data_IF_715279200819
#
_entry.id   IF_715279200819
#
_cell.length_a   1.000
_cell.length_b   1.000
_cell.length_c   1.000
_cell.angle_alpha   90.00
_cell.angle_beta   90.00
_cell.angle_gamma   90.00
#
_symmetry.space_group_name_H-M   'P 1'
#
loop_
_entity.id
_entity.type
_entity.pdbx_description
1 polymer ?
#
# COMPACT_ATOMS: atom_id res chain seq x y z
N UNK A 1 -5.57 -11.82 -2.20
CA UNK A 1 -4.49 -11.74 -0.64
C UNK A 1 -2.87 -11.46 -1.92
N UNK A 2 -2.73 -12.00 -2.77
CA UNK A 2 -1.65 -11.87 -3.00
C UNK A 2 -0.97 -10.61 -3.66
N UNK A 3 -2.22 -9.44 -4.07
CA UNK A 3 -1.56 -8.17 -4.68
C UNK A 3 -1.48 -7.31 -3.58
N UNK A 4 -2.21 -7.35 -2.53
CA UNK A 4 -2.02 -6.69 -1.19
C UNK A 4 -0.68 -6.49 -0.13
N UNK A 5 -0.56 -8.34 -0.21
CA UNK A 5 0.75 -8.40 0.70
C UNK A 5 2.21 -7.86 -0.52
N UNK A 6 2.12 -8.29 -1.65
CA UNK A 6 2.96 -7.71 -3.05
C UNK A 6 3.41 -5.96 -2.68
N UNK A 7 2.21 -5.44 -2.47
CA UNK A 7 2.38 -4.23 -2.10
C UNK A 7 3.03 -3.67 -0.81
N UNK A 8 2.48 -4.42 0.30
CA UNK A 8 3.15 -4.42 1.89
C UNK A 8 4.79 -4.72 1.49
N UNK A 9 5.08 -5.74 1.03
CA UNK A 9 6.92 -6.25 1.04
C UNK A 9 7.29 -5.51 -0.21
N UNK A 10 6.48 -5.02 -0.92
CA UNK A 10 7.48 -3.88 -2.37
C UNK A 10 7.87 -2.69 -1.30
N UNK A 11 6.89 -1.92 -0.86
CA UNK A 11 6.92 -0.89 -0.16
C UNK A 11 6.94 -0.78 1.50
N UNK A 12 7.33 -1.68 2.14
CA UNK A 12 8.15 -1.43 3.27
C UNK A 12 9.61 -0.84 3.42
N UNK A 13 9.65 0.47 4.01
CA UNK A 13 11.12 0.64 3.89
C UNK A 13 11.56 0.57 5.62
N UNK A 14 12.65 0.56 5.60
CA UNK A 14 13.62 0.69 6.82
C UNK A 14 13.12 2.02 7.68
N UNK A 15 12.30 1.52 8.37
CA UNK A 15 11.53 2.58 9.41
C UNK A 15 9.62 3.02 8.86
N UNK A 16 9.38 2.75 8.06
CA UNK A 16 7.96 2.93 7.82
C UNK A 16 7.54 1.58 7.13
N UNK A 17 6.54 0.94 7.61
CA UNK A 17 6.39 -0.54 7.53
C UNK A 17 5.12 -0.08 6.67
N UNK A 18 4.54 -0.83 5.89
CA UNK A 18 3.49 -0.39 4.63
C UNK A 18 2.80 -1.66 5.85
N UNK A 19 1.45 -1.62 6.21
CA UNK A 19 0.25 -2.52 6.34
C UNK A 19 -1.07 -2.02 5.89
N UNK A 20 -1.19 -2.71 5.23
CA UNK A 20 -2.69 -2.39 4.68
C UNK A 20 -3.82 -3.59 5.41
N UNK A 21 -4.72 -3.04 6.10
CA UNK A 21 -6.08 -3.94 6.98
C UNK A 21 -6.68 -4.46 5.71
N UNK A 22 -7.45 -5.22 6.00
CA UNK A 22 -8.43 -5.51 5.27
C UNK A 22 -9.61 -4.64 4.84
N UNK A 23 -9.74 -3.84 6.04
CA UNK A 23 -10.71 -2.76 5.41
C UNK A 23 -10.42 -1.82 4.47
N UNK A 24 -8.76 -1.63 4.39
CA UNK A 24 -8.86 -0.59 3.76
C UNK A 24 -8.25 -1.31 2.16
N UNK A 25 -7.76 -2.36 2.07
CA UNK A 25 -7.78 -3.55 1.17
C UNK A 25 -9.16 -3.41 0.52
N UNK A 26 -10.65 -3.63 1.34
CA UNK A 26 -11.99 -3.48 0.74
C UNK A 26 -11.78 -2.36 0.04
N UNK A 27 -11.36 -1.32 -0.13
CA UNK A 27 -11.37 0.23 -0.72
C UNK A 27 -10.52 0.43 -1.89
N UNK A 28 -9.44 -0.47 -1.81
CA UNK A 28 -8.60 -0.74 -3.27
C UNK A 28 -9.11 -1.07 -4.36
N UNK A 29 -9.90 -0.90 -5.26
CA UNK A 29 -10.81 -1.54 -5.93
C UNK A 29 -10.24 -0.82 -7.05
N UNK A 30 -9.66 -0.14 -7.38
CA UNK A 30 -8.10 0.46 -8.48
C UNK A 30 -7.07 0.47 -8.80
N UNK A 31 -6.55 0.56 -9.27
CA UNK A 31 -4.93 0.57 -9.44
C UNK A 31 -4.48 2.08 -8.91
N UNK A 32 -5.30 3.52 -9.25
CA UNK A 32 -5.27 4.45 -8.47
C UNK A 32 -5.62 4.59 -6.90
N UNK A 33 -6.83 3.94 -6.63
CA UNK A 33 -6.45 3.70 -5.08
C UNK A 33 -5.76 3.44 -4.37
N UNK A 34 -4.89 2.00 -5.17
CA UNK A 34 -3.60 1.52 -4.35
C UNK A 34 -2.58 2.79 -3.85
N UNK A 35 -2.15 3.49 -5.65
CA UNK A 35 -1.10 4.53 -5.51
C UNK A 35 -1.11 5.58 -4.98
N UNK A 36 -2.63 6.12 -4.47
CA UNK A 36 -2.90 6.73 -3.69
C UNK A 36 -2.96 6.95 -2.33
N UNK A 37 -3.07 5.50 -1.49
CA UNK A 37 -2.78 5.22 -0.17
C UNK A 37 -1.69 4.70 -0.10
N UNK A 38 -0.55 4.19 -1.07
CA UNK A 38 1.12 4.24 -0.80
C UNK A 38 0.91 5.58 -0.42
N UNK A 39 1.12 6.32 -1.37
CA UNK A 39 1.56 7.81 -1.65
C UNK A 39 0.77 8.32 -0.23
N UNK A 40 -0.77 8.22 0.58
CA UNK A 40 -0.58 8.50 1.91
C UNK A 40 -0.11 8.28 2.69
N UNK A 41 0.89 6.97 2.62
CA UNK A 41 1.90 7.03 4.17
C UNK A 41 2.93 7.51 4.07
N UNK A 42 3.15 8.48 3.34
CA UNK A 42 4.37 9.19 2.69
C UNK A 42 5.25 9.13 2.08
N UNK A 43 5.36 7.44 1.00
CA UNK A 43 5.95 6.81 0.42
C UNK A 43 6.02 7.68 -0.58
N UNK A 44 7.35 7.84 -1.59
CA UNK A 44 7.26 8.84 -2.65
C UNK A 44 7.71 8.12 -3.85
N UNK A 45 7.25 8.27 -5.13
CA UNK A 45 7.91 8.30 -5.89
C UNK A 45 9.44 8.69 -6.40
N UNK A 46 10.51 7.88 -6.68
CA UNK A 46 11.85 7.64 -6.48
C UNK A 46 12.01 7.99 -7.75
#
# INVERSE_FOLDING_TARGET
VELIMALEEEFTEEGTPLEISDEDAEKIQTVQAAVDFIQSKGIKDS
#
